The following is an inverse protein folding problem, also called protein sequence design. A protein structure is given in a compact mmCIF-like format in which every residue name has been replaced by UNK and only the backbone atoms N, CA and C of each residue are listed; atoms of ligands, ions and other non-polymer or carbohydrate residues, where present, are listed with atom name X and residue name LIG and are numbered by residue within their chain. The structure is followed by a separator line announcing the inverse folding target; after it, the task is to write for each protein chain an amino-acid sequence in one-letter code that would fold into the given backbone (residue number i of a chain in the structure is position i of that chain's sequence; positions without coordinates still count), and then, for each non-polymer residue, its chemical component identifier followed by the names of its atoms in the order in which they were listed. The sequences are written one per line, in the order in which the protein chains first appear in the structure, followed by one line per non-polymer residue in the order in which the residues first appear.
data_IF_726645166051
#
_entry.id   IF_726645166051
#
_cell.length_a   1.000
_cell.length_b   1.000
_cell.length_c   1.000
_cell.angle_alpha   90.00
_cell.angle_beta   90.00
_cell.angle_gamma   90.00
#
_symmetry.space_group_name_H-M   'P 1'
#
loop_
_entity.id
_entity.type
_entity.pdbx_description
1 polymer ?
#
# COMPACT_ATOMS: atom_id res chain seq x y z
N UNK A 1 -32.02 26.91 9.30
CA UNK A 1 -31.10 26.21 10.11
C UNK A 1 -29.64 25.80 8.93
N UNK A 2 -30.03 25.05 8.30
CA UNK A 2 -29.58 24.21 6.92
C UNK A 2 -29.49 25.33 5.81
N UNK A 3 -30.57 26.11 5.51
CA UNK A 3 -30.23 27.06 4.62
C UNK A 3 -29.55 27.90 4.64
N UNK A 4 -29.46 28.39 5.68
CA UNK A 4 -28.15 29.52 6.10
C UNK A 4 -26.49 28.69 6.31
N UNK A 5 -26.42 28.01 6.35
CA UNK A 5 -25.35 26.96 6.22
C UNK A 5 -24.81 26.76 4.77
N UNK A 6 -25.65 26.48 4.07
CA UNK A 6 -25.55 26.10 2.67
C UNK A 6 -25.18 27.46 2.12
N UNK A 7 -25.59 28.76 2.30
CA UNK A 7 -25.43 29.94 1.86
C UNK A 7 -23.87 30.65 2.63
N UNK A 8 -23.43 29.57 3.83
CA UNK A 8 -21.83 30.50 4.42
C UNK A 8 -21.31 29.51 3.70
N UNK A 9 -21.24 28.12 3.19
CA UNK A 9 -20.50 27.57 2.14
C UNK A 9 -20.12 28.16 0.95
N UNK A 10 -21.25 28.37 0.11
CA UNK A 10 -21.51 29.25 -1.02
C UNK A 10 -20.67 30.78 -1.02
N UNK A 11 -21.16 31.64 0.13
CA UNK A 11 -20.57 32.77 0.06
C UNK A 11 -18.49 32.45 0.36
N UNK A 12 -18.19 31.27 1.61
CA UNK A 12 -16.82 31.18 1.51
C UNK A 12 -16.13 30.77 0.42
N UNK A 13 -16.78 29.73 -0.78
CA UNK A 13 -16.35 29.68 -1.91
C UNK A 13 -16.30 30.51 -2.80
N UNK A 14 -17.13 31.28 -2.96
CA UNK A 14 -17.61 32.46 -4.07
C UNK A 14 -15.71 33.40 -3.56
N UNK A 15 -16.12 33.73 -2.33
CA UNK A 15 -15.24 34.48 -1.92
C UNK A 15 -13.10 33.99 -1.94
N UNK A 16 -13.68 33.29 -1.60
CA UNK A 16 -12.11 32.29 -1.39
C UNK A 16 -11.68 32.08 -3.07
N UNK A 17 -12.17 31.88 -4.08
CA UNK A 17 -12.19 31.84 -5.45
C UNK A 17 -11.79 33.49 -5.66
N UNK A 18 -11.81 34.89 -5.39
CA UNK A 18 -11.85 36.17 -5.74
C UNK A 18 -10.50 36.74 -5.13
N UNK A 19 -10.53 36.65 -3.45
CA UNK A 19 -9.93 37.47 -2.51
C UNK A 19 -8.98 36.48 -2.01
N UNK A 20 -7.91 37.20 -3.05
CA UNK A 20 -6.23 36.61 -2.18
C UNK A 20 -5.97 36.39 -0.24
N UNK A 21 -6.58 37.60 0.06
CA UNK A 21 -6.41 38.51 1.80
C UNK A 21 -7.28 37.47 1.90
N UNK A 22 -8.41 37.33 2.12
CA UNK A 22 -9.14 36.78 2.65
C UNK A 22 -8.82 34.91 2.68
N UNK A 23 -8.41 34.50 1.41
CA UNK A 23 -7.42 33.43 1.47
C UNK A 23 -6.36 32.82 2.88
N UNK A 24 -5.83 33.81 2.61
CA UNK A 24 -4.19 34.48 3.69
C UNK A 24 -5.32 34.35 4.90
N UNK A 25 -5.96 34.87 4.94
CA UNK A 25 -6.65 35.29 6.50
C UNK A 25 -7.19 34.13 7.33
N UNK A 26 -7.79 33.06 6.28
CA UNK A 26 -8.55 31.56 6.46
C UNK A 26 -7.20 31.21 6.73
N UNK A 27 -6.27 31.19 6.39
CA UNK A 27 -5.05 30.03 6.07
C UNK A 27 -4.31 30.01 7.59
N UNK A 28 -4.56 31.36 8.07
CA UNK A 28 -3.94 32.06 9.50
C UNK A 28 -4.98 31.77 10.84
N UNK A 29 -6.03 31.83 10.74
CA UNK A 29 -6.94 31.74 11.59
C UNK A 29 -7.74 30.74 11.50
N UNK A 30 -8.16 29.54 10.66
CA UNK A 30 -7.97 28.44 10.95
C UNK A 30 -7.84 27.64 11.18
N UNK A 31 -7.98 26.99 12.53
CA UNK A 31 -7.30 26.57 13.45
C UNK A 31 -7.29 24.82 13.34
N UNK A 32 -6.48 23.83 13.96
CA UNK A 32 -6.87 22.87 12.91
C UNK A 32 -7.57 21.63 13.80
N UNK A 33 -8.27 22.01 15.05
CA UNK A 33 -9.67 21.04 15.23
C UNK A 33 -10.27 22.23 14.64
N UNK A 34 -10.79 23.04 14.20
CA UNK A 34 -11.78 23.35 14.06
C UNK A 34 -11.66 22.78 12.13
N UNK A 35 -10.56 22.52 11.59
CA UNK A 35 -10.25 22.20 10.17
C UNK A 35 -10.39 20.36 10.03
N UNK A 36 -10.27 20.04 11.13
CA UNK A 36 -10.59 18.89 11.88
C UNK A 36 -12.62 18.39 11.59
N UNK A 37 -13.02 19.09 12.21
CA UNK A 37 -14.50 19.04 12.46
C UNK A 37 -15.06 19.45 11.12
N UNK A 38 -14.32 20.50 9.81
CA UNK A 38 -14.85 20.47 9.10
C UNK A 38 -14.77 19.19 8.10
N UNK A 39 -13.91 18.46 8.26
CA UNK A 39 -13.31 17.36 7.62
C UNK A 39 -14.53 15.84 8.34
N UNK A 40 -14.51 15.79 9.36
CA UNK A 40 -15.96 15.25 10.22
C UNK A 40 -16.82 15.34 9.74
N UNK A 41 -17.07 16.81 8.94
CA UNK A 41 -19.07 16.83 8.62
C UNK A 41 -18.83 16.60 7.55
N UNK A 42 -17.46 16.64 6.37
CA UNK A 42 -18.35 16.79 4.92
C UNK A 42 -19.13 15.21 4.29
N UNK A 43 -19.19 14.29 5.09
CA UNK A 43 -20.48 13.30 4.97
C UNK A 43 -21.34 13.75 5.08
N UNK A 44 -21.80 14.35 5.92
CA UNK A 44 -23.15 14.81 6.67
C UNK A 44 -23.26 15.90 5.25
N UNK A 45 -23.21 16.45 4.92
CA UNK A 45 -23.63 17.31 3.82
C UNK A 45 -24.18 17.10 2.78
N UNK A 46 -24.55 18.09 2.00
CA UNK A 46 -25.65 17.69 0.37
C UNK A 46 -24.34 17.37 -0.57
N UNK A 47 -24.43 16.52 -1.87
CA UNK A 47 -23.59 16.93 -2.68
C UNK A 47 -23.41 18.02 -3.28
N UNK A 48 -23.95 18.82 -3.17
CA UNK A 48 -23.92 20.09 -3.55
C UNK A 48 -22.75 20.82 -2.43
N UNK A 49 -23.18 20.61 -1.55
CA UNK A 49 -22.51 21.59 -0.30
C UNK A 49 -21.29 20.76 -0.48
N UNK A 50 -20.73 19.14 -0.55
CA UNK A 50 -19.62 19.02 -0.39
C UNK A 50 -18.93 19.42 -1.87
N UNK A 51 -18.85 19.44 -2.91
CA UNK A 51 -18.77 20.30 -3.69
C UNK A 51 -17.90 21.61 -3.62
N UNK A 52 -19.07 22.57 -3.39
CA UNK A 52 -18.43 23.62 -2.83
C UNK A 52 -17.26 23.73 -1.73
N UNK A 53 -17.26 22.84 -0.66
CA UNK A 53 -16.41 22.40 0.32
C UNK A 53 -15.29 22.16 -0.16
N UNK A 54 -15.20 21.19 -1.17
CA UNK A 54 -14.33 20.63 -1.86
C UNK A 54 -13.23 22.12 -2.47
N UNK A 55 -14.14 22.87 -3.54
CA UNK A 55 -13.97 23.74 -4.09
C UNK A 55 -12.90 24.85 -3.39
N UNK A 56 -13.30 25.07 -2.23
CA UNK A 56 -13.03 26.06 -1.05
C UNK A 56 -11.80 25.21 -0.37
N UNK A 57 -11.51 24.72 -0.22
CA UNK A 57 -10.47 23.87 0.37
C UNK A 57 -9.42 23.88 -0.52
N UNK A 58 -9.44 23.12 -2.09
CA UNK A 58 -8.59 23.81 -3.28
C UNK A 58 -8.52 25.06 -3.33
N UNK A 59 -9.18 26.29 -3.06
CA UNK A 59 -8.46 27.33 -2.99
C UNK A 59 -7.49 27.64 -1.74
N UNK A 60 -7.85 27.18 -0.70
CA UNK A 60 -7.03 27.13 0.59
C UNK A 60 -5.61 26.09 0.60
N UNK A 61 -5.64 25.32 -0.51
CA UNK A 61 -4.35 24.40 -1.27
C UNK A 61 -3.30 25.83 -1.72
N UNK A 62 -3.48 26.56 -2.08
CA UNK A 62 -2.46 27.98 -2.43
C UNK A 62 -1.66 27.99 -1.47
N UNK A 63 -1.91 27.94 -0.19
CA UNK A 63 -0.50 28.45 0.59
C UNK A 63 -0.21 26.75 1.07
N UNK A 64 1.09 26.81 0.75
CA UNK A 64 1.52 25.66 1.48
C UNK A 64 1.43 25.54 2.58
N UNK A 65 1.28 26.14 3.66
CA UNK A 65 1.58 26.20 5.30
C UNK A 65 -0.39 25.26 5.55
N UNK A 66 -0.85 26.06 4.76
CA UNK A 66 -2.59 25.11 4.73
C UNK A 66 -2.19 23.81 4.31
N UNK A 67 -1.50 23.48 3.04
CA UNK A 67 -1.43 22.34 2.68
C UNK A 67 -1.12 21.64 3.61
N UNK A 68 0.17 21.45 3.93
CA UNK A 68 0.68 20.81 5.18
C UNK A 68 0.02 20.19 6.28
N UNK A 69 -0.69 21.60 6.96
CA UNK A 69 -1.77 21.21 8.03
C UNK A 69 -2.83 20.06 7.54
N UNK A 70 -3.35 20.75 6.09
CA UNK A 70 -4.59 20.09 6.03
C UNK A 70 -3.94 18.37 5.59
N UNK A 71 -3.11 18.57 5.02
CA UNK A 71 -2.47 16.82 4.55
C UNK A 71 -2.41 16.02 5.91
N UNK A 72 -1.76 16.65 6.89
CA UNK A 72 -1.08 15.50 8.46
C UNK A 72 -2.88 15.25 9.14
N UNK A 73 -3.70 16.32 9.15
CA UNK A 73 -4.98 16.34 9.55
C UNK A 73 -5.99 15.27 8.76
N UNK A 74 -5.74 15.59 7.14
CA UNK A 74 -6.44 14.37 6.78
C UNK A 74 -6.05 13.25 6.75
N UNK A 75 -4.86 12.78 6.84
CA UNK A 75 -3.83 11.66 7.28
C UNK A 75 -4.47 10.51 8.65
N UNK A 76 -4.16 11.60 9.55
CA UNK A 76 -4.32 11.41 11.00
C UNK A 76 -5.83 10.70 10.77
N UNK A 77 -7.04 11.28 10.63
CA UNK A 77 -8.12 11.13 10.43
C UNK A 77 -8.64 10.14 9.24
N UNK A 78 -7.79 9.80 8.89
CA UNK A 78 -8.14 8.81 7.15
C UNK A 78 -8.88 7.20 7.78
N UNK A 79 -8.47 6.89 8.71
CA UNK A 79 -9.51 5.45 8.85
C UNK A 79 -10.60 5.90 9.09
N UNK A 80 -11.07 6.68 9.88
CA UNK A 80 -12.68 7.40 10.12
C UNK A 80 -13.01 8.03 8.99
N UNK A 81 -12.43 8.62 7.63
CA UNK A 81 -12.77 8.86 6.68
C UNK A 81 -13.14 7.83 5.44
N UNK A 82 -12.50 7.02 5.99
CA UNK A 82 -12.49 6.00 4.92
C UNK A 82 -14.00 4.70 5.55
N UNK A 83 -14.44 4.84 6.98
CA UNK A 83 -15.22 4.11 7.80
C UNK A 83 -16.55 4.74 7.19
N UNK A 84 -16.36 6.01 7.18
CA UNK A 84 -17.51 6.82 7.31
C UNK A 84 -18.26 6.98 5.55
N UNK A 85 -17.38 6.40 4.58
CA UNK A 85 -17.59 6.62 3.17
C UNK A 85 -17.41 7.93 3.29
N UNK A 86 -16.67 9.08 3.53
CA UNK A 86 -16.59 10.06 3.30
C UNK A 86 -15.66 10.55 2.49
N UNK A 87 -14.52 9.64 2.20
CA UNK A 87 -13.96 9.17 0.87
C UNK A 87 -14.37 9.14 -0.14
N UNK A 88 -16.06 8.97 -0.56
CA UNK A 88 -17.14 8.39 -1.60
C UNK A 88 -17.19 10.14 -1.99
N UNK A 89 -16.73 10.61 -1.25
CA UNK A 89 -17.42 12.12 -1.82
C UNK A 89 -16.57 13.21 -2.38
N UNK A 90 -16.42 14.34 -2.85
CA UNK A 90 -15.35 14.99 -3.09
C UNK A 90 -14.35 15.09 -2.66
N UNK A 91 -14.36 14.81 -1.23
CA UNK A 91 -13.00 15.20 -0.61
C UNK A 91 -11.70 13.89 -0.99
N UNK A 92 -11.86 12.98 -1.99
CA UNK A 92 -11.06 12.04 -2.57
C UNK A 92 -10.36 12.79 -3.68
N UNK A 93 -10.84 13.54 -4.13
CA UNK A 93 -10.56 14.83 -5.40
C UNK A 93 -9.02 15.61 -4.80
N UNK A 94 -9.24 15.35 -3.33
CA UNK A 94 -8.15 16.67 -2.38
C UNK A 94 -6.76 15.67 -2.26
N UNK A 95 -6.77 14.31 -2.04
CA UNK A 95 -6.37 12.90 -1.72
C UNK A 95 -4.80 13.17 -3.31
N UNK A 96 -5.24 12.90 -4.55
CA UNK A 96 -4.70 13.42 -5.52
C UNK A 96 -3.61 14.50 -5.68
N UNK A 97 -4.01 15.79 -4.98
CA UNK A 97 -3.39 16.77 -4.62
C UNK A 97 -2.66 17.11 -3.60
N UNK A 98 -2.55 16.32 -2.90
CA UNK A 98 -1.68 16.06 -1.23
C UNK A 98 -0.73 15.02 -1.87
N UNK A 99 -1.03 14.13 -2.37
CA UNK A 99 0.06 12.34 -2.29
C UNK A 99 0.48 12.29 -3.68
N UNK A 100 0.23 13.26 -4.36
CA UNK A 100 1.13 13.53 -5.75
C UNK A 100 2.19 14.58 -5.40
N UNK A 101 2.76 15.30 -4.63
CA UNK A 101 3.45 16.38 -3.60
C UNK A 101 4.20 15.90 -2.99
N UNK A 102 5.86 15.22 -3.52
CA UNK A 102 7.04 14.24 -2.80
C UNK A 102 6.66 14.91 -1.33
N UNK A 103 7.17 16.48 -1.59
CA UNK A 103 8.07 16.84 0.17
C UNK A 103 6.38 15.67 1.05
N UNK A 104 5.43 16.42 1.00
CA UNK A 104 3.91 16.08 1.26
C UNK A 104 3.62 14.14 1.39
N UNK A 105 4.16 13.67 0.63
CA UNK A 105 4.20 12.05 0.55
C UNK A 105 5.37 11.42 1.73
N UNK A 106 6.37 12.02 1.75
CA UNK A 106 7.83 12.08 2.58
C UNK A 106 7.36 12.64 3.82
N UNK A 107 6.80 13.35 4.11
CA UNK A 107 6.48 14.01 5.80
C UNK A 107 5.44 12.82 6.10
N UNK A 108 4.37 12.52 5.03
CA UNK A 108 3.09 11.45 5.38
C UNK A 108 3.71 9.91 5.39
N UNK A 109 4.47 9.50 5.14
CA UNK A 109 5.45 7.91 4.87
C UNK A 109 5.92 8.26 6.53
N UNK A 110 7.03 9.10 7.35
CA UNK A 110 7.27 9.48 8.16
C UNK A 110 6.59 9.12 9.49
N UNK A 111 5.09 9.76 9.13
CA UNK A 111 4.12 9.70 10.26
C UNK A 111 3.65 8.34 10.21
N UNK A 112 3.66 7.50 9.43
CA UNK A 112 3.09 6.17 9.22
C UNK A 112 2.08 5.92 8.53
N UNK A 113 1.76 7.35 7.22
CA UNK A 113 0.43 6.84 6.63
C UNK A 113 0.64 6.09 5.58
N UNK A 114 1.61 5.24 5.04
CA UNK A 114 1.33 4.40 4.37
C UNK A 114 1.20 2.94 4.76
N UNK A 115 1.61 2.66 6.10
CA UNK A 115 0.70 1.49 7.04
C UNK A 115 -0.62 1.95 7.31
N UNK A 116 -1.16 3.24 7.87
CA UNK A 116 -2.56 3.75 8.09
C UNK A 116 -3.17 2.85 6.90
N UNK A 117 -2.96 3.16 5.77
CA UNK A 117 -3.33 3.25 4.24
C UNK A 117 -3.02 1.56 3.60
N UNK A 118 -2.57 0.88 3.87
CA UNK A 118 -2.66 -0.48 3.95
C UNK A 118 -3.37 -1.21 5.16
N UNK A 119 -3.12 -0.64 6.09
CA UNK A 119 -4.50 -1.33 7.46
C UNK A 119 -5.68 -1.06 7.03
N UNK A 120 -5.79 -0.06 6.95
CA UNK A 120 -7.43 0.56 6.11
C UNK A 120 -7.84 -0.54 4.94
N UNK A 121 -6.62 -0.69 4.25
CA UNK A 121 -7.43 -1.75 2.67
C UNK A 121 -7.39 -2.90 3.17
N UNK A 122 -6.84 -3.63 4.04
CA UNK A 122 -6.60 -4.94 4.61
C UNK A 122 -8.05 -5.13 5.37
N UNK A 123 -8.60 -4.05 6.37
CA UNK A 123 -9.57 -4.22 6.52
C UNK A 123 -11.21 -4.51 6.10
N UNK A 124 -11.01 -4.11 4.32
CA UNK A 124 -12.02 -4.34 3.59
C UNK A 124 -12.32 -5.66 2.76
N UNK A 125 -11.34 -6.59 3.37
CA UNK A 125 -11.41 -8.10 3.20
C UNK A 125 -11.64 -8.62 4.44
N UNK A 126 -12.48 -9.62 4.44
CA UNK A 126 -13.05 -10.84 5.31
C UNK A 126 -12.08 -11.94 4.81
N UNK A 127 -11.99 -12.99 5.60
CA UNK A 127 -11.78 -14.14 5.35
C UNK A 127 -13.17 -14.76 6.17
N UNK A 128 -13.73 -15.56 5.01
CA UNK A 128 -15.06 -16.70 5.56
C UNK A 128 -14.41 -17.54 5.87
N UNK A 129 -15.12 -17.91 7.39
CA UNK A 129 -14.10 -19.06 8.10
C UNK A 129 -14.53 -20.39 7.49
N UNK A 130 -15.75 -20.23 6.95
CA UNK A 130 -16.84 -21.92 6.08
C UNK A 130 -15.89 -21.60 4.85
N UNK A 131 -15.50 -21.07 4.38
CA UNK A 131 -15.02 -21.34 2.72
C UNK A 131 -13.41 -21.29 2.69
N UNK A 132 -12.57 -20.86 3.86
CA UNK A 132 -11.52 -20.34 3.84
C UNK A 132 -10.90 -19.08 2.60
N UNK A 133 -11.90 -18.78 2.33
CA UNK A 133 -11.37 -17.79 0.92
C UNK A 133 -11.87 -16.22 1.69
N UNK A 134 -10.76 -14.92 0.87
CA UNK A 134 -11.42 -13.77 1.33
C UNK A 134 -12.68 -13.38 0.70
N UNK A 135 -13.43 -12.74 1.34
CA UNK A 135 -14.81 -12.01 0.58
C UNK A 135 -14.75 -10.43 0.60
N UNK A 136 -14.70 -10.20 -0.79
CA UNK A 136 -14.60 -8.87 -1.01
C UNK A 136 -16.11 -8.14 -0.35
N UNK A 137 -16.34 -7.07 0.29
CA UNK A 137 -17.14 -6.10 0.53
C UNK A 137 -18.42 -6.27 -0.51
N UNK A 138 -19.96 -6.78 -0.63
CA UNK A 138 -20.30 -7.32 -1.53
C UNK A 138 -20.89 -6.14 -2.44
N UNK A 139 -20.71 -4.57 -2.02
CA UNK A 139 -21.27 -3.80 -3.10
C UNK A 139 -20.81 -2.37 -2.66
N UNK A 140 -20.40 -1.79 -1.65
CA UNK A 140 -20.02 -0.58 -1.12
C UNK A 140 -18.85 -0.27 -0.78
N UNK A 141 -18.02 -1.32 -0.57
CA UNK A 141 -16.46 -1.32 -0.22
C UNK A 141 -15.65 -1.44 -1.50
N UNK A 142 -15.77 -1.87 -2.76
CA UNK A 142 -14.95 -1.63 -3.80
C UNK A 142 -14.81 -0.19 -4.71
N UNK A 143 -15.64 0.73 -3.93
CA UNK A 143 -15.56 2.04 -4.54
C UNK A 143 -13.96 2.39 -3.71
N UNK A 144 -14.34 2.13 -2.22
CA UNK A 144 -13.67 2.62 -1.31
C UNK A 144 -12.05 2.16 -1.28
N UNK A 145 -12.12 0.38 -1.57
CA UNK A 145 -10.94 -0.26 -1.78
C UNK A 145 -10.39 -0.03 -3.15
N UNK A 146 -10.75 0.63 -4.11
CA UNK A 146 -10.35 1.22 -4.98
C UNK A 146 -9.52 2.73 -5.09
N UNK A 147 -10.38 3.16 -4.58
CA UNK A 147 -9.13 4.61 -3.81
C UNK A 147 -8.50 4.62 -2.60
N UNK A 148 -8.39 3.23 -1.60
CA UNK A 148 -7.21 3.38 -0.93
C UNK A 148 -6.10 2.79 -1.81
N UNK A 149 -6.57 1.90 -2.92
CA UNK A 149 -5.39 1.65 -3.74
C UNK A 149 -4.63 2.19 -4.09
N UNK A 150 -5.21 3.24 -5.22
CA UNK A 150 -5.09 4.88 -6.07
C UNK A 150 -4.38 5.94 -5.06
N UNK A 151 -4.56 5.88 -3.72
CA UNK A 151 -4.17 6.69 -2.86
C UNK A 151 -2.86 6.51 -2.25
N UNK A 152 -2.74 4.94 -2.26
CA UNK A 152 -1.26 4.23 -2.04
C UNK A 152 -0.61 4.23 -3.58
N UNK A 153 -1.55 4.28 -4.13
CA UNK A 153 -0.36 4.22 -5.29
C UNK A 153 0.17 5.54 -5.40
N UNK A 154 -0.52 6.54 -5.34
CA UNK A 154 0.27 7.90 -5.29
C UNK A 154 1.39 8.26 -4.36
N UNK A 155 1.59 7.42 -2.95
CA UNK A 155 2.27 7.86 -2.08
C UNK A 155 3.72 6.54 -2.68
N UNK A 156 3.54 5.57 -3.33
CA UNK A 156 4.55 5.01 -3.75
C UNK A 156 4.88 5.12 -4.82
N UNK A 157 4.74 6.34 -5.67
CA UNK A 157 4.70 7.04 -6.90
C UNK A 157 6.71 7.46 -6.61
N UNK A 158 6.66 7.88 -5.38
CA UNK A 158 8.06 8.68 -5.43
C UNK A 158 8.75 7.65 -4.75
N UNK A 159 9.91 7.83 -5.04
CA UNK A 159 11.49 7.22 -4.51
C UNK A 159 11.57 6.76 -2.98
N UNK A 160 11.38 8.42 -2.46
CA UNK A 160 11.79 8.56 -1.14
C UNK A 160 10.78 7.30 -0.46
N UNK A 161 9.50 7.57 -0.49
CA UNK A 161 8.76 6.96 0.22
C UNK A 161 8.58 5.02 0.23
N UNK A 162 8.95 4.96 -0.84
CA UNK A 162 9.48 3.07 -1.15
C UNK A 162 10.66 2.76 -1.10
N UNK A 163 11.62 3.71 -0.26
CA UNK A 163 12.82 3.44 0.59
C UNK A 163 12.47 3.41 1.74
N UNK A 164 11.58 4.55 2.50
CA UNK A 164 11.07 4.23 3.52
C UNK A 164 10.70 2.97 4.07
N UNK A 165 9.72 2.69 3.06
CA UNK A 165 8.52 1.81 3.13
C UNK A 165 9.83 0.69 3.21
N UNK A 166 10.65 0.32 2.36
CA UNK A 166 11.42 -0.80 2.95
C UNK A 166 12.41 -0.87 3.54
N UNK A 167 12.58 0.38 4.42
CA UNK A 167 13.38 -0.10 5.79
C UNK A 167 12.50 -0.16 7.44
N UNK A 168 11.45 0.53 7.00
CA UNK A 168 10.25 0.49 8.26
C UNK A 168 9.87 -1.32 8.32
N UNK A 169 10.00 -1.62 9.13
CA UNK A 169 9.80 -2.76 9.81
C UNK A 169 7.73 -2.96 9.94
N UNK A 170 7.52 -2.06 10.28
CA UNK A 170 6.05 -1.95 10.48
C UNK A 170 5.65 -2.10 9.21
N UNK A 171 5.85 -1.18 8.17
CA UNK A 171 5.49 -0.53 7.18
C UNK A 171 5.49 -2.29 6.12
N UNK A 172 6.51 -3.12 6.40
CA UNK A 172 6.75 -3.95 5.41
C UNK A 172 5.61 -5.13 6.04
N UNK A 173 5.57 -5.19 7.42
CA UNK A 173 4.77 -6.29 7.65
C UNK A 173 3.32 -6.15 7.60
N UNK A 174 2.76 -4.81 7.39
CA UNK A 174 1.73 -4.40 6.98
C UNK A 174 1.27 -4.40 5.39
N UNK A 175 2.37 -4.28 4.50
CA UNK A 175 2.64 -4.76 3.10
C UNK A 175 2.27 -6.12 2.93
N UNK A 176 2.78 -6.75 3.73
CA UNK A 176 2.68 -8.35 3.89
C UNK A 176 1.06 -8.96 3.94
N UNK A 177 0.89 -8.28 5.41
CA UNK A 177 -0.41 -8.40 5.35
C UNK A 177 -1.74 -8.54 4.58
N UNK A 178 -1.62 -7.39 3.91
CA UNK A 178 -1.88 -6.90 2.53
C UNK A 178 -2.09 -8.03 1.46
N UNK A 179 -0.61 -8.58 0.97
CA UNK A 179 -0.23 -9.83 0.31
C UNK A 179 -1.23 -11.15 0.75
N UNK A 180 -0.88 -11.53 1.66
CA UNK A 180 -1.84 -12.24 2.37
C UNK A 180 -3.02 -12.97 1.70
N UNK A 181 -3.81 -11.86 1.54
CA UNK A 181 -5.48 -11.57 1.28
C UNK A 181 -4.94 -12.29 -0.17
N UNK A 182 -4.48 -12.26 -0.73
CA UNK A 182 -4.61 -12.71 -2.27
C UNK A 182 -4.65 -14.58 -2.69
N UNK A 183 -3.63 -14.51 -1.53
CA UNK A 183 -3.42 -16.33 -1.02
C UNK A 183 -4.88 -16.65 -1.19
N UNK A 184 -5.86 -16.08 -0.66
CA UNK A 184 -7.12 -16.75 -0.36
C UNK A 184 -8.40 -15.98 -1.52
N UNK A 185 -7.81 -15.03 -1.61
CA UNK A 185 -8.72 -14.64 -3.28
C UNK A 185 -10.01 -15.44 -4.32
N UNK A 186 -9.44 -16.35 -4.29
CA UNK A 186 -9.72 -17.77 -4.65
C UNK A 186 -9.93 -19.12 -4.35
N UNK A 187 -10.54 -19.90 -4.19
CA UNK A 187 -10.90 -21.65 -3.92
C UNK A 187 -11.89 -21.87 -4.68
N UNK A 188 -11.87 -21.91 -5.88
CA UNK A 188 -12.50 -22.42 -6.94
C UNK A 188 -12.35 -23.92 -6.52
N UNK A 189 -13.24 -24.95 -5.98
CA UNK A 189 -13.39 -26.15 -5.62
C UNK A 189 -13.72 -26.66 -6.89
N UNK A 190 -13.36 -27.71 -6.97
CA UNK A 190 -13.38 -28.72 -8.64
C UNK A 190 -14.34 -29.55 -7.85
N UNK A 191 -15.36 -29.80 -7.90
CA UNK A 191 -16.57 -31.10 -8.20
C UNK A 191 -16.54 -32.00 -8.56
N UNK A 192 -15.89 -32.96 -9.25
CA UNK A 192 -16.06 -34.25 -10.21
C UNK A 192 -17.12 -34.97 -10.05
N UNK A 193 -17.87 -35.21 -8.75
CA UNK A 193 -18.77 -35.95 -8.72
C UNK A 193 -20.20 -35.84 -8.10
N UNK A 194 -19.93 -34.61 -7.41
CA UNK A 194 -21.46 -33.87 -6.87
C UNK A 194 -21.94 -32.62 -8.05
N UNK A 195 -23.16 -32.29 -7.84
CA UNK A 195 -23.89 -31.37 -8.04
C UNK A 195 -23.31 -30.11 -7.59
N UNK A 196 -22.71 -28.57 -7.69
CA UNK A 196 -21.56 -27.65 -7.29
C UNK A 196 -23.20 -27.28 -6.20
N UNK A 197 -23.40 -26.97 -5.06
CA UNK A 197 -24.60 -26.60 -4.22
C UNK A 197 -24.30 -25.53 -4.09
N UNK A 198 -23.32 -24.95 -4.62
CA UNK A 198 -22.99 -23.03 -4.39
C UNK A 198 -21.82 -22.81 -5.41
N UNK A 199 -22.21 -21.31 -6.63
CA UNK A 199 -21.03 -21.32 -6.87
C UNK A 199 -20.54 -19.90 -6.45
N UNK A 200 -19.47 -19.80 -6.00
CA UNK A 200 -18.57 -18.58 -5.65
C UNK A 200 -18.56 -17.19 -6.67
N UNK A 201 -19.18 -16.47 -6.66
CA UNK A 201 -19.24 -15.52 -7.62
C UNK A 201 -18.62 -14.17 -7.52
N UNK A 202 -18.15 -14.16 -6.54
CA UNK A 202 -17.10 -13.25 -6.01
C UNK A 202 -15.77 -13.02 -6.54
N UNK A 203 -15.55 -14.39 -7.10
CA UNK A 203 -14.20 -13.89 -8.32
C UNK A 203 -14.10 -12.63 -8.68
N UNK A 204 -15.65 -12.41 -9.65
CA UNK A 204 -15.45 -11.55 -10.50
C UNK A 204 -15.05 -10.37 -9.92
N UNK A 205 -15.25 -9.86 -8.91
CA UNK A 205 -15.28 -8.79 -7.95
C UNK A 205 -13.54 -8.74 -7.42
N UNK A 206 -13.48 -9.87 -6.90
CA UNK A 206 -11.47 -10.07 -6.53
C UNK A 206 -10.70 -9.84 -7.25
N UNK A 207 -10.64 -10.31 -8.54
CA UNK A 207 -9.68 -10.90 -9.44
C UNK A 207 -9.34 -9.90 -10.17
N UNK A 208 -10.10 -8.47 -10.17
CA UNK A 208 -9.81 -7.05 -10.74
C UNK A 208 -9.21 -6.34 -9.57
N UNK A 209 -9.44 -6.29 -8.28
CA UNK A 209 -9.29 -5.97 -7.20
C UNK A 209 -7.66 -6.28 -7.01
N UNK A 210 -7.27 -7.70 -7.53
CA UNK A 210 -6.05 -8.31 -7.21
C UNK A 210 -5.05 -7.52 -8.43
N UNK A 211 -5.75 -7.45 -9.95
CA UNK A 211 -4.59 -7.11 -10.47
C UNK A 211 -4.23 -5.47 -10.80
N UNK A 212 -5.36 -4.74 -9.87
CA UNK A 212 -5.05 -3.40 -9.55
C UNK A 212 -3.59 -3.41 -8.35
N UNK A 213 -4.42 -3.93 -7.64
CA UNK A 213 -2.89 -3.83 -6.57
C UNK A 213 -1.47 -4.29 -6.85
N UNK A 214 -2.06 -5.65 -7.47
CA UNK A 214 -0.45 -5.91 -8.25
C UNK A 214 0.27 -4.85 -9.21
N UNK A 215 -0.27 -4.96 -9.97
CA UNK A 215 0.02 -4.30 -11.52
C UNK A 215 -0.16 -2.89 -11.65
N UNK A 216 -0.88 -2.43 -10.47
CA UNK A 216 -0.99 -0.44 -10.36
C UNK A 216 -0.36 -0.04 -9.31
N UNK A 217 -0.94 -0.24 -7.75
CA UNK A 217 -0.54 0.37 -7.27
C UNK A 217 1.24 0.02 -6.25
N UNK A 218 0.89 -1.39 -6.36
CA UNK A 218 1.92 -2.00 -5.64
C UNK A 218 3.32 -2.01 -6.88
N UNK A 219 3.44 -2.24 -8.24
CA UNK A 219 4.39 -1.81 -9.08
C UNK A 219 5.11 -1.00 -9.01
N UNK A 220 4.89 0.55 -8.45
CA UNK A 220 5.88 1.79 -8.45
C UNK A 220 7.29 0.90 -7.33
N UNK A 221 6.55 0.82 -5.78
CA UNK A 221 7.37 -0.07 -5.10
C UNK A 221 8.09 -1.52 -5.08
N UNK A 222 7.50 -2.16 -6.45
CA UNK A 222 8.86 -3.71 -6.88
C UNK A 222 9.70 -3.03 -8.12
N UNK A 223 9.05 -2.02 -8.51
CA UNK A 223 10.44 -1.31 -9.84
C UNK A 223 11.69 -0.58 -8.83
N UNK A 224 11.12 -0.24 -7.84
CA UNK A 224 11.80 0.58 -6.94
C UNK A 224 12.94 -0.36 -6.31
N UNK A 225 12.37 -1.76 -6.01
CA UNK A 225 12.53 -3.11 -5.46
C UNK A 225 13.83 -3.14 -6.08
N UNK A 226 13.90 -3.76 -7.72
CA UNK A 226 14.41 -3.77 -8.77
C UNK A 226 15.51 -3.28 -9.42
N UNK A 227 16.23 -2.28 -8.48
CA UNK A 227 17.34 -1.25 -8.59
C UNK A 227 18.32 -1.46 -8.77
N UNK A 228 19.31 -1.41 -9.28
CA UNK A 228 20.99 -1.94 -9.11
C UNK A 228 21.12 -1.30 -7.79
N UNK A 229 20.84 0.33 -7.18
CA UNK A 229 21.35 0.62 -6.49
C UNK A 229 20.58 0.20 -4.71
N UNK A 230 19.61 -0.65 -5.24
CA UNK A 230 18.23 -0.74 -4.00
C UNK A 230 18.41 -1.97 -3.95
N UNK A 231 18.46 -3.14 -4.83
CA UNK A 231 18.65 -4.65 -4.79
C UNK A 231 19.71 -4.94 -3.76
N UNK A 232 20.70 -4.66 -3.67
CA UNK A 232 22.13 -5.10 -2.34
C UNK A 232 21.89 -4.20 -1.69
N UNK A 233 21.07 -2.93 -1.24
CA UNK A 233 20.59 -2.98 -0.10
C UNK A 233 20.48 -3.51 1.43
N UNK A 234 20.76 -3.48 2.39
CA UNK A 234 20.68 -3.99 3.79
C UNK A 234 18.72 -3.93 3.72
N UNK A 235 18.34 -3.17 3.69
CA UNK A 235 16.61 -2.70 3.49
C UNK A 235 16.00 -3.86 2.41
N UNK A 236 16.61 -3.96 1.16
CA UNK A 236 16.18 -4.76 0.60
C UNK A 236 15.87 -5.90 0.74
N UNK A 237 17.14 -6.77 1.11
CA UNK A 237 17.60 -8.07 1.92
C UNK A 237 16.67 -8.61 3.05
N UNK A 238 16.29 -7.78 3.75
CA UNK A 238 14.71 -7.49 4.87
C UNK A 238 13.66 -7.45 4.44
N UNK A 239 13.79 -7.41 3.50
CA UNK A 239 12.22 -7.01 2.92
C UNK A 239 12.16 -8.86 1.95
N UNK A 240 13.19 -8.92 1.38
CA UNK A 240 12.86 -10.41 0.52
C UNK A 240 13.37 -11.56 1.67
N UNK A 241 13.59 -11.70 2.77
CA UNK A 241 13.21 -12.47 3.70
C UNK A 241 12.39 -12.64 4.74
N UNK A 242 11.80 -11.27 5.03
CA UNK A 242 10.34 -11.02 5.77
C UNK A 242 9.36 -11.70 4.54
N UNK A 243 9.54 -11.41 3.34
CA UNK A 243 8.84 -11.85 2.42
C UNK A 243 8.62 -13.31 2.55
N UNK A 244 9.66 -14.13 2.28
CA UNK A 244 9.82 -15.52 2.18
C UNK A 244 9.18 -16.10 3.59
N UNK A 245 9.71 -15.41 4.36
CA UNK A 245 8.84 -16.21 6.22
C UNK A 245 7.68 -16.06 6.21
N UNK A 246 7.28 -14.83 5.26
CA UNK A 246 5.43 -15.07 5.57
C UNK A 246 4.79 -16.06 4.75
N UNK A 247 5.55 -16.35 3.44
CA UNK A 247 5.43 -16.57 2.36
C UNK A 247 4.63 -18.23 2.78
N UNK A 248 6.19 -19.16 3.92
CA UNK A 248 6.49 -20.20 4.19
C UNK A 248 5.24 -20.26 5.67
N UNK A 249 4.82 -19.65 5.94
CA UNK A 249 3.60 -19.46 7.06
C UNK A 249 2.05 -19.34 6.36
N UNK A 250 1.90 -18.96 5.22
CA UNK A 250 1.30 -19.08 4.36
C UNK A 250 0.45 -20.94 4.62
N UNK A 251 -1.06 -20.88 4.38
CA UNK A 251 -1.64 -22.37 4.81
C UNK A 251 -1.34 -22.79 3.39
N UNK A 252 -0.69 -24.62 2.69
CA UNK A 252 -0.67 -24.58 1.52
C UNK A 252 -1.81 -24.49 0.59
N UNK A 253 -1.69 -23.71 -0.41
CA UNK A 253 -2.58 -23.93 -1.14
C UNK A 253 -2.73 -25.03 -1.75
N UNK A 254 -4.49 -25.87 -1.49
CA UNK A 254 -4.62 -27.28 -1.44
C UNK A 254 -4.20 -27.50 -3.25
N UNK A 255 -3.42 -28.49 -3.79
CA UNK A 255 -2.65 -28.87 -5.05
C UNK A 255 -2.99 -30.90 -4.39
N UNK A 256 -4.41 -31.04 -3.85
CA UNK A 256 -4.55 -32.65 -3.96
C UNK A 256 -5.32 -32.74 -5.45
N UNK A 257 -5.61 -33.86 -5.98
CA UNK A 257 -5.64 -34.64 -7.01
C UNK A 257 -7.57 -33.87 -7.72
N UNK A 258 -8.17 -33.50 -6.44
CA UNK A 258 -9.78 -33.11 -6.79
C UNK A 258 -9.44 -31.97 -6.62
N UNK A 259 -8.79 -31.02 -6.19
CA UNK A 259 -9.12 -29.48 -5.55
C UNK A 259 -8.19 -28.56 -6.07
N UNK A 260 -8.21 -28.05 -7.67
CA UNK A 260 -7.13 -27.33 -8.53
C UNK A 260 -7.92 -26.06 -8.04
N UNK A 261 -6.79 -24.88 -7.20
CA UNK A 261 -7.02 -23.14 -7.62
C UNK A 261 -6.44 -23.10 -9.09
N UNK A 262 -7.50 -22.00 -9.76
CA UNK A 262 -6.93 -21.95 -10.47
C UNK A 262 -5.55 -20.39 -10.44
N UNK A 263 -5.43 -20.09 -8.84
CA UNK A 263 -5.07 -18.32 -8.25
C UNK A 263 -3.26 -19.06 -7.80
N UNK A 264 -2.66 -18.26 -9.11
CA UNK A 264 -1.25 -17.79 -9.24
C UNK A 264 -0.93 -16.80 -8.47
N UNK A 265 -1.63 -16.37 -7.19
CA UNK A 265 -1.35 -14.62 -7.40
C UNK A 265 0.04 -14.87 -6.78
N UNK A 266 0.50 -15.65 -5.81
CA UNK A 266 1.70 -15.99 -5.08
C UNK A 266 2.66 -15.52 -5.93
N UNK A 267 3.10 -16.48 -7.23
CA UNK A 267 3.88 -16.49 -8.12
C UNK A 267 3.97 -15.77 -9.22
N UNK A 268 2.59 -14.81 -9.20
CA UNK A 268 2.64 -13.79 -9.98
C UNK A 268 2.52 -12.37 -9.36
N UNK A 269 2.87 -12.25 -7.66
CA UNK A 269 3.60 -11.22 -6.81
C UNK A 269 4.66 -11.44 -7.34
N UNK A 270 5.19 -12.93 -6.76
CA UNK A 270 6.83 -13.11 -6.73
C UNK A 270 7.85 -12.69 -8.36
N UNK A 271 7.13 -12.95 -9.46
CA UNK A 271 7.09 -13.06 -10.92
C UNK A 271 7.07 -10.84 -10.83
N UNK A 272 6.43 -10.38 -10.38
CA UNK A 272 6.50 -8.74 -10.60
C UNK A 272 7.18 -8.31 -9.12
N UNK A 273 7.67 -8.74 -8.01
CA UNK A 273 8.38 -8.15 -6.90
C UNK A 273 10.01 -8.60 -7.09
N UNK A 274 10.35 -9.90 -7.71
CA UNK A 274 11.77 -9.91 -7.55
C UNK A 274 12.39 -9.76 -9.00
N UNK A 275 13.56 -9.41 -8.93
CA UNK A 275 14.18 -8.94 -9.63
C UNK A 275 15.27 -10.27 -10.28
N UNK A 276 14.45 -10.76 -11.11
CA UNK A 276 14.79 -12.48 -11.85
C UNK A 276 16.22 -12.31 -12.54
N UNK A 277 17.02 -11.58 -12.95
CA UNK A 277 18.12 -11.59 -12.96
C UNK A 277 19.29 -11.46 -11.28
N UNK A 278 18.82 -11.10 -10.54
CA UNK A 278 19.50 -11.10 -9.21
C UNK A 278 19.19 -12.63 -8.71
N UNK A 279 18.15 -12.92 -8.46
CA UNK A 279 17.08 -14.66 -8.25
C UNK A 279 18.59 -15.40 -9.09
N UNK A 280 18.64 -15.15 -10.55
CA UNK A 280 19.33 -16.29 -11.44
C UNK A 280 20.59 -16.28 -11.25
N UNK A 281 21.21 -14.83 -10.61
CA UNK A 281 23.24 -14.97 -10.11
C UNK A 281 23.43 -15.02 -8.99
N UNK A 282 22.62 -14.81 -8.21
CA UNK A 282 22.32 -15.67 -6.70
C UNK A 282 22.33 -16.82 -6.60
N UNK A 283 21.65 -17.94 -7.60
CA UNK A 283 21.13 -19.05 -7.54
C UNK A 283 23.00 -19.87 -8.67
N UNK A 284 23.35 -18.92 -9.24
CA UNK A 284 24.45 -19.72 -10.45
C UNK A 284 25.86 -18.94 -9.96
N UNK A 285 26.06 -18.00 -9.39
CA UNK A 285 27.17 -17.57 -8.46
C UNK A 285 27.72 -18.11 -7.86
N UNK A 286 29.39 -18.32 -7.97
CA UNK A 286 30.37 -20.05 -7.40
C UNK A 286 30.26 -19.25 -5.50
N UNK A 287 30.21 -20.44 -5.64
CA UNK A 287 30.44 -20.86 -3.71
C UNK A 287 31.68 -20.09 -3.69
N UNK A 288 32.02 -19.33 -2.85
CA UNK A 288 33.22 -18.52 -2.52
C UNK A 288 33.37 -19.66 -1.33
N UNK A 289 34.33 -20.39 -1.67
CA UNK A 289 35.39 -20.64 -0.35
C UNK A 289 36.53 -20.07 0.08
N UNK A 290 36.62 -19.93 1.11
CA UNK A 290 37.27 -18.96 1.89
C UNK A 290 38.70 -19.67 1.17
N UNK A 291 39.64 -19.16 0.50
CA UNK A 291 40.83 -19.15 -0.35
C UNK A 291 41.36 -17.99 0.49
N UNK A 292 42.66 -19.46 1.24
CA UNK A 292 44.35 -19.68 1.48
C UNK A 292 44.88 -18.43 2.03
N UNK A 293 45.16 -19.09 3.27
CA UNK A 293 46.21 -17.88 4.13
C UNK A 293 48.06 -17.59 3.13
N UNK A 294 48.50 -16.37 3.88
CA UNK A 294 49.91 -15.84 4.23
C UNK A 294 49.87 -14.78 3.31
N UNK A 295 51.02 -13.86 3.68
CA UNK A 295 51.65 -13.50 5.28
C UNK A 295 51.59 -11.87 5.37
N UNK A 296 51.98 -11.48 6.45
CA UNK A 296 51.63 -10.08 7.05
C UNK A 296 52.62 -9.05 6.47
N UNK A 297 51.81 -7.16 5.69
CA UNK A 297 52.35 -6.42 5.80
C UNK A 297 51.68 -5.25 6.56
N UNK A 298 52.58 -4.53 6.79
CA UNK A 298 52.79 -3.74 8.29
C UNK A 298 51.45 -2.48 7.84
N UNK A 299 50.56 -1.73 8.46
CA UNK A 299 49.41 -0.75 8.03
C UNK A 299 48.24 -1.17 9.00
N UNK A 300 47.92 -0.35 9.45
CA UNK A 300 46.36 -0.20 9.95
C UNK A 300 45.59 -0.04 9.25
N UNK A 301 44.56 -0.81 8.70
CA UNK A 301 43.17 -0.86 8.13
C UNK A 301 42.40 -0.59 8.85
N UNK A 302 41.69 0.06 8.98
CA UNK A 302 40.60 0.98 9.67
C UNK A 302 39.47 -0.77 9.05
N UNK A 303 38.85 -0.91 10.22
CA UNK A 303 37.91 -2.63 9.51
C UNK A 303 36.76 -1.61 9.19
N UNK A 304 36.25 -1.54 8.04
CA UNK A 304 34.84 -1.80 7.33
C UNK A 304 34.59 -3.20 7.44
N UNK A 305 34.17 -3.82 8.51
CA UNK A 305 33.32 -4.82 8.45
C UNK A 305 31.89 -4.72 8.32
N UNK A 306 31.79 -4.74 7.08
CA UNK A 306 30.23 -5.05 6.17
C UNK A 306 30.27 -6.58 5.57
N UNK A 307 30.52 -7.45 6.11
CA UNK A 307 29.68 -8.63 5.32
C UNK A 307 28.33 -8.71 5.81
N UNK A 308 27.73 -8.00 5.12
CA UNK A 308 26.19 -8.15 4.88
C UNK A 308 26.07 -9.40 3.63
N UNK A 309 26.42 -10.94 4.28
CA UNK A 309 26.25 -11.74 3.32
C UNK A 309 25.51 -11.56 2.37
N UNK A 310 25.44 -12.25 0.94
CA UNK A 310 25.35 -12.94 -0.35
C UNK A 310 24.45 -13.96 0.10
N UNK A 311 24.68 -14.59 1.62
CA UNK A 311 23.94 -16.22 1.88
C UNK A 311 22.49 -15.78 1.86
N UNK A 312 22.00 -14.49 2.62
CA UNK A 312 21.01 -14.03 2.47
C UNK A 312 19.98 -14.07 1.67
N UNK A 313 20.83 -13.87 0.88
CA UNK A 313 19.58 -14.00 -1.20
C UNK A 313 19.86 -14.82 -1.25
N UNK A 314 20.81 -16.00 -0.81
CA UNK A 314 20.85 -17.32 -1.41
C UNK A 314 20.12 -18.54 -0.89
N UNK A 315 19.98 -18.43 0.63
CA UNK A 315 18.98 -18.68 1.14
C UNK A 315 17.75 -18.67 0.69
N UNK A 316 16.91 -18.17 0.00
CA UNK A 316 15.86 -17.10 -0.04
C UNK A 316 15.72 -17.85 -2.02
N UNK A 317 16.44 -18.31 -2.66
CA UNK A 317 16.16 -18.82 -3.95
C UNK A 317 16.21 -20.37 -4.23
N UNK A 318 17.10 -21.47 -2.85
CA UNK A 318 17.36 -22.43 -3.12
C UNK A 318 16.32 -23.49 -3.62
N UNK A 319 16.92 -24.28 -4.40
CA UNK A 319 15.63 -24.82 -4.70
C UNK A 319 15.01 -25.58 -3.55
N UNK A 320 15.43 -25.94 -2.75
CA UNK A 320 14.43 -26.60 -1.64
C UNK A 320 13.43 -25.01 -0.76
N UNK A 321 13.70 -24.09 -0.82
CA UNK A 321 13.11 -22.84 -0.64
C UNK A 321 11.77 -22.76 -1.57
N UNK A 322 12.49 -23.01 -3.11
CA UNK A 322 11.32 -22.25 -3.88
C UNK A 322 10.37 -23.62 -4.38
N UNK A 323 10.72 -25.31 -3.87
CA UNK A 323 10.28 -26.13 -4.18
C UNK A 323 9.19 -25.85 -2.83
N UNK A 324 9.84 -25.44 -1.64
CA UNK A 324 8.30 -25.34 -0.57
C UNK A 324 6.88 -23.91 -0.80
N UNK A 325 8.14 -22.97 -1.44
CA UNK A 325 7.12 -22.13 -2.30
C UNK A 325 6.07 -22.39 -3.33
N UNK A 326 6.53 -23.75 -3.97
CA UNK A 326 5.57 -24.04 -4.95
C UNK A 326 4.86 -25.41 -4.80
N UNK A 327 5.29 -25.57 -3.72
CA UNK A 327 4.28 -26.65 -2.41
C UNK A 327 3.74 -26.27 -1.91
N UNK A 328 3.95 -25.23 -1.49
CA UNK A 328 2.94 -24.57 -0.25
C UNK A 328 2.41 -23.41 -0.98
#
# INVERSE_FOLDING_TARGET
RRVAFSKIIEWLQSISGVCFGFRYQICCTLTDERLQRWIHKHDTLTSHEQRMMHNFYLALMISPNFKRRFCKIFAHNYRKLVESNALDSSLHGLSVQMFTVAELAIMLVHDGFVKTVLTALRSHYEIDKRTETVQPERTHGQGTAMRLMTDLQYLLNHRDVCAYALEDYETRQAFFDCLTLFNRMNLQDRYKDDHIPYENLRYEVSFPLEVQLINSTFQPFFEHCKRPEVVENVSALAFYSDLVDTLLKLPPLYNTSDKASFHIPLLRFLASSLDYHQVLRTLTGPLSTPHNALPPSEGPPIPVTREVKLDGLRCLFTPDVLTRIIRH
#
